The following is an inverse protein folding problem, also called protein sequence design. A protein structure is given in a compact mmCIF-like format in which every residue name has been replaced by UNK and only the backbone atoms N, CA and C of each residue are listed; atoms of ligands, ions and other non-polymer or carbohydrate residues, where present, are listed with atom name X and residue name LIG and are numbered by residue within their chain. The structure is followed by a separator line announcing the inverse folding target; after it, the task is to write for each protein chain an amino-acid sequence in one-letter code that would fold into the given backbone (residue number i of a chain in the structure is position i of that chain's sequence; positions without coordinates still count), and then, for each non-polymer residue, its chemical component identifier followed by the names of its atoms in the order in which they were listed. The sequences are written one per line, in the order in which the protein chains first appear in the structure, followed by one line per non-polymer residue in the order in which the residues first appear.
data_IF_885846349929
#
_entry.id   IF_885846349929
#
_cell.length_a   1.000
_cell.length_b   1.000
_cell.length_c   1.000
_cell.angle_alpha   90.00
_cell.angle_beta   90.00
_cell.angle_gamma   90.00
#
_symmetry.space_group_name_H-M   'P 1'
#
loop_
_entity.id
_entity.type
_entity.pdbx_description
1 polymer ?
#
# COMPACT_ATOMS: atom_id res chain seq x y z
N UNK A 1 15.00 -39.45 92.16
CA UNK A 1 13.84 -38.77 91.31
C UNK A 1 14.82 -38.02 89.97
N UNK A 2 15.21 -38.70 89.18
CA UNK A 2 16.63 -38.08 88.59
C UNK A 2 17.53 -38.51 86.90
N UNK A 3 16.72 -39.74 87.37
CA UNK A 3 16.85 -41.03 85.78
C UNK A 3 15.72 -41.34 84.64
N UNK A 4 15.04 -40.57 85.12
CA UNK A 4 13.99 -40.70 84.02
C UNK A 4 13.13 -39.71 83.35
N UNK A 5 13.87 -38.62 83.67
CA UNK A 5 13.77 -37.23 82.55
C UNK A 5 14.96 -37.42 81.33
N UNK A 6 15.48 -37.76 81.13
CA UNK A 6 16.70 -37.80 80.06
C UNK A 6 15.74 -38.76 79.37
N UNK A 7 15.72 -40.51 79.60
CA UNK A 7 14.97 -41.16 78.85
C UNK A 7 13.72 -41.00 77.89
N UNK A 8 12.57 -39.87 78.49
CA UNK A 8 12.10 -39.03 78.31
C UNK A 8 11.85 -38.00 77.29
N UNK A 9 13.38 -37.56 76.89
CA UNK A 9 13.73 -36.03 76.40
C UNK A 9 14.28 -36.73 75.01
N UNK A 10 15.06 -37.95 75.32
CA UNK A 10 15.73 -38.88 74.08
C UNK A 10 14.28 -39.10 73.62
N UNK A 11 13.63 -39.59 73.72
CA UNK A 11 12.32 -40.47 73.13
C UNK A 11 11.21 -39.34 72.67
N UNK A 12 10.69 -38.10 73.06
CA UNK A 12 10.64 -36.75 72.58
C UNK A 12 11.50 -36.56 71.22
N UNK A 13 12.72 -36.19 71.50
CA UNK A 13 13.63 -36.01 70.58
C UNK A 13 13.45 -36.72 69.44
N UNK A 14 13.52 -38.41 69.76
CA UNK A 14 13.79 -39.39 68.67
C UNK A 14 12.07 -39.24 67.70
N UNK A 15 10.71 -39.24 68.67
CA UNK A 15 9.62 -38.99 67.71
C UNK A 15 9.36 -37.51 67.10
N UNK A 16 10.35 -36.45 67.70
CA UNK A 16 10.35 -35.39 66.57
C UNK A 16 10.97 -35.72 65.23
N UNK A 17 12.03 -36.35 65.37
CA UNK A 17 12.85 -36.50 64.06
C UNK A 17 12.01 -37.29 63.05
N UNK A 18 11.64 -38.49 63.78
CA UNK A 18 10.46 -39.22 63.38
C UNK A 18 9.46 -39.12 62.63
N UNK A 19 9.06 -37.46 62.69
CA UNK A 19 7.70 -36.85 62.16
C UNK A 19 7.87 -35.53 61.45
N UNK A 20 9.17 -35.87 61.20
CA UNK A 20 9.71 -34.46 59.92
C UNK A 20 9.18 -35.26 58.51
N UNK A 21 7.68 -35.23 58.30
CA UNK A 21 7.49 -35.20 57.04
C UNK A 21 8.41 -34.83 56.34
N UNK A 22 8.94 -35.86 55.48
CA UNK A 22 9.44 -35.61 53.83
C UNK A 22 8.68 -34.84 53.21
N UNK A 23 9.55 -33.35 53.29
CA UNK A 23 8.74 -32.41 52.24
C UNK A 23 8.72 -33.21 50.62
N UNK A 24 8.23 -33.76 50.47
CA UNK A 24 8.25 -34.03 48.77
C UNK A 24 8.90 -33.37 47.99
N UNK A 25 10.35 -33.34 47.58
CA UNK A 25 10.85 -32.68 47.00
C UNK A 25 10.60 -31.91 45.57
N UNK A 26 9.94 -30.65 45.75
CA UNK A 26 9.30 -30.29 44.85
C UNK A 26 9.89 -30.83 43.47
N UNK A 27 9.25 -30.95 42.37
CA UNK A 27 9.97 -31.47 41.28
C UNK A 27 9.51 -30.40 40.98
N UNK A 28 11.08 -29.80 40.21
CA UNK A 28 11.75 -28.40 39.75
C UNK A 28 10.52 -28.56 38.50
N UNK A 29 9.68 -26.74 38.30
CA UNK A 29 8.71 -26.98 37.41
C UNK A 29 9.62 -26.28 36.31
N UNK A 30 9.57 -27.37 35.34
CA UNK A 30 10.89 -27.41 33.99
C UNK A 30 9.64 -26.06 33.51
N UNK A 31 10.68 -25.47 33.24
CA UNK A 31 9.75 -24.16 32.35
C UNK A 31 9.38 -24.88 31.10
N UNK A 32 8.53 -25.49 30.39
CA UNK A 32 8.31 -26.33 29.05
C UNK A 32 8.44 -25.29 28.15
N UNK A 33 7.96 -23.70 28.36
CA UNK A 33 7.96 -22.54 27.90
C UNK A 33 9.40 -22.20 27.54
N UNK A 34 10.32 -22.56 28.54
CA UNK A 34 12.01 -21.92 28.09
C UNK A 34 12.87 -22.49 26.99
N UNK A 35 13.12 -21.54 25.55
CA UNK A 35 13.45 -22.39 24.73
C UNK A 35 12.78 -22.91 23.45
N UNK A 36 11.60 -22.92 23.56
CA UNK A 36 10.43 -22.94 22.26
C UNK A 36 10.17 -21.30 22.09
N UNK A 37 10.09 -20.95 20.54
CA UNK A 37 9.12 -19.96 20.19
C UNK A 37 7.88 -20.24 20.58
N UNK A 38 7.38 -19.24 20.64
CA UNK A 38 5.81 -19.28 20.69
C UNK A 38 4.92 -17.95 20.14
N UNK A 39 5.66 -17.17 19.35
CA UNK A 39 5.30 -16.48 18.28
C UNK A 39 4.86 -17.06 17.23
N UNK A 40 3.81 -16.71 16.78
CA UNK A 40 3.03 -18.01 15.14
C UNK A 40 3.63 -16.98 14.06
N UNK A 41 3.84 -17.41 12.58
CA UNK A 41 4.17 -16.93 11.80
C UNK A 41 3.04 -15.61 11.85
N UNK A 42 3.99 -14.84 11.18
CA UNK A 42 3.27 -12.99 10.89
C UNK A 42 2.80 -12.81 9.24
N UNK A 43 1.58 -12.78 8.77
CA UNK A 43 1.90 -12.56 6.73
C UNK A 43 2.26 -11.40 6.71
N UNK A 44 2.93 -11.22 6.16
CA UNK A 44 4.05 -9.81 5.59
C UNK A 44 3.38 -9.03 4.35
N UNK A 45 3.47 -10.18 3.15
CA UNK A 45 2.63 -9.51 2.22
C UNK A 45 2.40 -10.74 1.33
N UNK A 46 1.42 -10.01 0.04
CA UNK A 46 0.19 -10.96 -0.65
C UNK A 46 0.34 -10.14 -1.87
N UNK A 47 0.81 -10.59 -2.64
CA UNK A 47 0.75 -10.45 -4.37
C UNK A 47 0.25 -11.23 -5.46
N UNK A 48 -0.18 -11.09 -6.70
CA UNK A 48 -0.14 -11.46 -7.95
C UNK A 48 1.27 -11.71 -8.99
N UNK A 49 1.63 -12.79 -9.09
CA UNK A 49 2.97 -12.74 -9.79
C UNK A 49 2.27 -13.27 -10.82
N UNK A 50 1.63 -13.54 -11.19
CA UNK A 50 0.54 -14.27 -12.59
C UNK A 50 -0.76 -14.34 -12.83
N UNK A 51 -0.97 -14.47 -13.68
CA UNK A 51 -2.82 -14.63 -14.27
C UNK A 51 -3.40 -15.78 -13.40
N UNK A 52 -2.69 -17.12 -12.74
CA UNK A 52 -3.19 -18.14 -12.37
C UNK A 52 -2.22 -18.26 -10.97
N UNK A 53 -1.51 -17.01 -10.18
CA UNK A 53 -0.22 -17.53 -9.19
C UNK A 53 -0.53 -16.42 -8.76
N UNK A 54 -0.36 -16.52 -7.01
CA UNK A 54 -0.37 -15.16 -6.30
C UNK A 54 0.81 -16.22 -5.25
N UNK A 55 1.59 -15.18 -4.35
CA UNK A 55 2.64 -15.70 -3.70
C UNK A 55 2.30 -14.84 -2.03
N UNK A 56 2.38 -15.38 -1.30
CA UNK A 56 2.09 -14.82 0.45
C UNK A 56 3.33 -15.16 1.09
N UNK A 57 4.28 -13.70 1.72
CA UNK A 57 5.36 -14.12 2.66
C UNK A 57 5.14 -13.37 3.71
N UNK A 58 5.53 -15.10 4.74
CA UNK A 58 5.55 -14.42 6.20
C UNK A 58 7.31 -13.74 6.95
N UNK A 59 7.25 -13.80 8.11
CA UNK A 59 8.56 -13.46 8.29
C UNK A 59 9.67 -14.39 9.07
N UNK A 60 8.68 -15.98 8.94
CA UNK A 60 9.56 -17.52 8.85
C UNK A 60 9.11 -17.94 8.23
N UNK A 61 9.55 -19.59 8.00
CA UNK A 61 9.57 -20.61 7.43
C UNK A 61 8.21 -21.08 7.62
N UNK A 62 7.13 -21.03 6.79
CA UNK A 62 5.75 -21.92 7.02
C UNK A 62 5.71 -23.06 6.48
N UNK A 63 4.45 -23.99 6.82
CA UNK A 63 4.31 -25.26 6.32
C UNK A 63 2.68 -25.09 6.07
N UNK A 64 2.05 -25.80 4.74
CA UNK A 64 0.70 -26.26 4.44
C UNK A 64 0.64 -26.85 3.69
N UNK A 65 -0.69 -27.10 3.40
CA UNK A 65 -1.27 -27.92 2.01
C UNK A 65 -2.43 -27.15 1.95
N UNK A 66 -2.25 -27.99 0.15
CA UNK A 66 -3.82 -27.44 -0.41
C UNK A 66 -5.38 -27.41 0.13
N UNK A 67 -5.30 -28.28 0.99
CA UNK A 67 -6.54 -28.39 2.17
C UNK A 67 -6.66 -27.53 3.05
N UNK A 68 -5.02 -26.61 3.59
CA UNK A 68 -5.62 -25.21 4.47
C UNK A 68 -5.90 -23.84 3.85
N UNK A 69 -6.03 -24.17 2.46
CA UNK A 69 -6.36 -22.82 1.57
C UNK A 69 -8.22 -23.02 1.20
N UNK A 70 -8.57 -21.61 1.40
CA UNK A 70 -10.38 -21.91 0.97
C UNK A 70 -9.99 -20.72 0.03
N UNK A 71 -10.96 -20.18 -0.90
CA UNK A 71 -11.17 -18.93 -1.76
C UNK A 71 -12.41 -18.96 -0.75
N UNK A 72 -12.39 -17.41 -0.67
CA UNK A 72 -14.02 -17.15 -0.57
C UNK A 72 -14.86 -17.14 -1.21
N UNK A 73 -15.85 -16.00 -1.05
CA UNK A 73 -17.18 -16.32 -2.28
C UNK A 73 -16.65 -15.98 -3.65
N UNK A 74 -15.64 -16.68 -4.66
CA UNK A 74 -15.58 -16.04 -5.67
C UNK A 74 -15.15 -17.93 -6.04
N UNK A 75 -15.59 -18.16 -7.59
CA UNK A 75 -15.65 -19.43 -7.81
C UNK A 75 -14.68 -19.95 -8.43
N UNK A 76 -13.45 -19.63 -8.01
CA UNK A 76 -11.91 -19.95 -8.55
C UNK A 76 -11.48 -21.05 -6.86
N UNK A 77 -10.67 -21.57 -7.32
CA UNK A 77 -9.87 -23.03 -6.35
C UNK A 77 -8.34 -22.88 -6.51
N UNK A 78 -7.77 -23.51 -5.40
CA UNK A 78 -6.83 -23.95 -5.26
C UNK A 78 -6.03 -24.61 -5.83
N UNK A 79 -5.12 -24.98 -7.23
CA UNK A 79 -5.06 -26.14 -8.24
C UNK A 79 -4.04 -27.15 -7.17
N UNK A 80 -2.69 -26.10 -6.45
CA UNK A 80 -1.75 -26.63 -6.09
C UNK A 80 -1.19 -25.43 -5.11
N UNK A 81 -0.45 -25.96 -3.95
CA UNK A 81 0.04 -24.71 -3.09
C UNK A 81 2.11 -25.49 -3.06
N UNK A 82 2.79 -24.43 -3.24
CA UNK A 82 3.97 -25.00 -2.82
C UNK A 82 4.47 -23.78 -1.76
N UNK A 83 5.26 -24.32 -1.04
CA UNK A 83 5.99 -23.53 -0.14
C UNK A 83 7.57 -23.68 -0.19
N UNK A 84 8.15 -22.40 0.15
CA UNK A 84 9.70 -22.24 0.07
C UNK A 84 10.18 -21.28 1.19
N UNK A 85 11.01 -21.38 2.10
CA UNK A 85 11.37 -20.87 3.02
C UNK A 85 10.22 -20.23 3.39
N UNK A 86 9.95 -18.69 3.47
CA UNK A 86 9.19 -17.55 3.89
C UNK A 86 8.00 -17.48 2.91
N UNK A 87 8.20 -18.13 1.47
CA UNK A 87 6.68 -17.90 1.08
C UNK A 87 5.98 -19.07 0.66
N UNK A 88 4.96 -19.06 0.55
CA UNK A 88 4.13 -19.87 0.29
C UNK A 88 3.00 -19.50 -1.70
N UNK A 89 3.51 -20.02 -2.71
CA UNK A 89 3.25 -20.11 -4.22
C UNK A 89 1.67 -20.87 -3.94
N UNK A 90 0.82 -20.08 -4.32
CA UNK A 90 -0.21 -20.83 -4.64
C UNK A 90 -1.04 -20.47 -5.83
N UNK A 91 -1.30 -21.31 -6.57
CA UNK A 91 -1.74 -21.53 -8.38
C UNK A 91 -3.30 -21.89 -8.21
N UNK A 92 -3.83 -21.14 -8.78
CA UNK A 92 -5.62 -21.19 -9.08
C UNK A 92 -6.09 -21.63 -10.21
N UNK A 93 -7.06 -22.56 -10.28
CA UNK A 93 -7.80 -23.34 -11.34
C UNK A 93 -8.12 -21.81 -12.40
N UNK A 94 -8.56 -20.98 -11.62
CA UNK A 94 -9.07 -20.04 -12.99
C UNK A 94 -7.88 -19.25 -12.65
N UNK A 95 -8.19 -17.88 -13.83
CA UNK A 95 -7.22 -16.79 -14.00
C UNK A 95 -7.52 -15.96 -13.05
N UNK A 96 -6.85 -14.93 -12.23
CA UNK A 96 -7.17 -14.34 -11.17
C UNK A 96 -7.77 -13.00 -12.26
N UNK A 97 -8.71 -12.12 -12.14
CA UNK A 97 -9.21 -11.39 -13.11
C UNK A 97 -8.32 -9.99 -12.85
N UNK A 98 -8.44 -9.49 -13.87
CA UNK A 98 -7.86 -7.68 -13.39
C UNK A 98 -8.31 -6.72 -12.78
N UNK A 99 -7.82 -6.21 -11.63
CA UNK A 99 -8.92 -5.07 -11.13
C UNK A 99 -10.19 -5.70 -10.08
N UNK A 100 -9.88 -7.04 -10.12
CA UNK A 100 -10.42 -7.84 -9.04
C UNK A 100 -9.62 -8.21 -8.01
N UNK A 101 -10.31 -8.08 -6.56
CA UNK A 101 -9.38 -8.85 -5.06
C UNK A 101 -10.45 -10.35 -4.96
N UNK A 102 -9.44 -10.68 -5.10
CA UNK A 102 -9.93 -12.55 -4.80
C UNK A 102 -9.32 -12.37 -2.84
N UNK A 103 -10.56 -13.03 -2.20
CA UNK A 103 -10.57 -13.09 -0.90
C UNK A 103 -9.72 -15.01 -1.06
N UNK A 104 -8.17 -15.00 -0.15
CA UNK A 104 -7.99 -16.38 0.26
C UNK A 104 -8.10 -16.25 1.95
N UNK A 105 -8.36 -17.70 2.53
CA UNK A 105 -8.64 -17.75 3.80
C UNK A 105 -7.56 -18.83 3.63
N UNK A 106 -6.36 -18.96 4.58
CA UNK A 106 -5.79 -19.74 4.36
C UNK A 106 -4.95 -20.17 6.44
N UNK A 107 -4.34 -21.11 6.73
CA UNK A 107 -3.91 -21.25 7.67
C UNK A 107 -2.40 -22.16 7.09
N UNK A 108 -1.21 -21.14 8.37
CA UNK A 108 0.49 -21.96 8.09
C UNK A 108 0.39 -22.45 9.55
N UNK A 109 1.31 -23.04 9.58
CA UNK A 109 2.26 -23.19 10.84
C UNK A 109 3.88 -22.93 10.44
N UNK A 110 4.30 -22.68 11.36
CA UNK A 110 5.98 -22.36 11.80
C UNK A 110 6.66 -24.44 12.28
N UNK A 111 7.62 -24.25 12.26
CA UNK A 111 8.51 -25.42 12.67
C UNK A 111 8.47 -25.96 13.72
N UNK A 112 7.46 -25.03 14.77
CA UNK A 112 7.65 -25.33 16.01
C UNK A 112 5.88 -25.63 16.43
N UNK A 113 4.98 -25.75 15.73
CA UNK A 113 3.53 -25.98 15.65
C UNK A 113 2.58 -24.45 15.95
N UNK A 114 3.56 -23.69 16.10
CA UNK A 114 2.62 -22.39 15.99
C UNK A 114 1.76 -22.29 14.69
N UNK A 115 0.60 -21.87 14.68
CA UNK A 115 -0.30 -21.57 14.32
C UNK A 115 -1.06 -20.02 13.22
N UNK A 116 -0.75 -19.58 12.29
CA UNK A 116 -1.75 -18.65 11.58
C UNK A 116 -2.89 -18.99 11.02
N UNK A 117 -4.00 -18.23 10.76
CA UNK A 117 -5.07 -18.32 10.50
C UNK A 117 -5.03 -17.05 9.98
N UNK A 118 -5.22 -17.00 8.48
CA UNK A 118 -5.09 -15.27 7.72
C UNK A 118 -6.48 -15.72 6.93
N UNK A 119 -7.26 -14.46 6.72
CA UNK A 119 -7.91 -13.64 5.55
C UNK A 119 -7.60 -12.55 4.92
N UNK A 120 -6.51 -12.92 3.70
CA UNK A 120 -5.87 -11.70 2.78
C UNK A 120 -6.48 -12.05 1.21
N UNK A 121 -6.59 -10.64 0.85
CA UNK A 121 -7.11 -10.83 -0.43
C UNK A 121 -5.93 -10.33 -1.30
N UNK A 122 -5.56 -11.01 -2.75
CA UNK A 122 -5.00 -10.31 -3.91
C UNK A 122 -5.39 -10.02 -4.71
N UNK A 123 -5.41 -8.66 -5.55
CA UNK A 123 -5.43 -8.58 -6.73
C UNK A 123 -5.17 -9.21 -7.65
N UNK A 124 -5.84 -9.21 -8.96
CA UNK A 124 -5.30 -10.27 -9.94
C UNK A 124 -4.52 -9.43 -10.91
N UNK A 125 -4.39 -10.22 -11.75
CA UNK A 125 -2.00 -9.71 -12.50
C UNK A 125 -3.07 -8.99 -13.73
N UNK A 126 -2.70 -8.32 -13.84
CA UNK A 126 -2.75 -7.60 -15.29
C UNK A 126 -1.63 -7.46 -16.43
N UNK A 127 -1.19 -8.66 -17.02
CA UNK A 127 -0.42 -8.87 -17.49
C UNK A 127 -0.67 -8.06 -19.40
N UNK A 128 -0.97 -7.20 -19.37
CA UNK A 128 -1.21 -6.11 -20.36
C UNK A 128 -2.01 -4.87 -20.01
N UNK A 129 -1.14 -4.63 -18.90
CA UNK A 129 -0.65 -3.39 -18.28
C UNK A 129 -0.14 -2.23 -19.13
N UNK A 130 -0.65 -0.95 -19.88
CA UNK A 130 -0.16 -0.35 -20.37
C UNK A 130 1.31 0.76 -19.87
N UNK A 131 2.31 1.10 -20.28
CA UNK A 131 2.76 1.93 -19.76
C UNK A 131 2.32 3.26 -20.18
N UNK A 132 1.86 3.93 -19.04
CA UNK A 132 1.02 4.85 -18.38
C UNK A 132 1.81 6.07 -17.68
N UNK A 133 1.24 7.64 -17.33
CA UNK A 133 2.09 8.49 -16.73
C UNK A 133 0.93 9.73 -16.76
N UNK A 134 1.03 10.18 -15.24
CA UNK A 134 0.56 11.65 -15.14
C UNK A 134 0.39 12.41 -15.58
N UNK A 135 -0.22 13.29 -16.45
CA UNK A 135 0.01 13.94 -17.76
C UNK A 135 -0.31 15.53 -17.85
N UNK A 136 -1.72 15.37 -17.16
CA UNK A 136 -2.19 16.68 -16.71
C UNK A 136 -2.92 16.88 -15.41
N UNK A 137 -3.39 18.22 -14.54
CA UNK A 137 -3.70 17.79 -13.55
C UNK A 137 -4.15 19.59 -13.01
N UNK A 138 -5.53 19.68 -12.55
CA UNK A 138 -5.92 20.96 -11.72
C UNK A 138 -6.02 20.26 -10.31
N UNK A 139 -5.52 21.57 -9.51
CA UNK A 139 -5.93 21.28 -7.91
C UNK A 139 -6.78 22.18 -6.97
N UNK A 140 -7.36 23.12 -7.74
CA UNK A 140 -8.39 23.93 -7.54
C UNK A 140 -9.50 24.37 -8.09
N UNK A 141 -10.33 22.93 -8.76
CA UNK A 141 -11.35 23.04 -9.37
C UNK A 141 -12.49 23.86 -8.55
N UNK A 142 -13.30 23.99 -9.38
CA UNK A 142 -14.93 24.70 -9.09
C UNK A 142 -15.76 23.68 -9.70
N UNK A 143 -17.27 23.71 -9.21
CA UNK A 143 -17.99 22.92 -9.28
C UNK A 143 -18.56 22.97 -10.90
N UNK A 144 -18.00 23.87 -11.57
CA UNK A 144 -18.39 24.14 -13.47
C UNK A 144 -17.10 23.30 -14.26
N UNK A 145 -15.69 23.56 -13.58
CA UNK A 145 -14.61 23.28 -13.87
C UNK A 145 -13.68 22.29 -12.96
N UNK A 146 -13.99 20.89 -12.18
CA UNK A 146 -14.08 20.38 -11.52
C UNK A 146 -12.29 19.95 -11.42
N UNK A 147 -11.77 19.17 -9.84
CA UNK A 147 -10.22 18.66 -10.41
C UNK A 147 -9.97 17.20 -11.49
N UNK A 148 -9.29 17.31 -11.98
CA UNK A 148 -8.84 16.30 -12.99
C UNK A 148 -7.52 16.31 -12.92
N UNK A 149 -7.36 14.80 -13.25
CA UNK A 149 -5.87 13.77 -13.47
C UNK A 149 -5.83 13.51 -14.68
N UNK A 150 -5.33 13.66 -15.48
CA UNK A 150 -5.01 12.52 -16.87
C UNK A 150 -3.58 11.92 -17.11
N UNK A 151 -4.30 10.78 -17.38
CA UNK A 151 -2.86 9.78 -17.23
C UNK A 151 -2.99 9.91 -19.06
N UNK A 152 -1.81 9.76 -19.77
CA UNK A 152 -0.75 9.36 -21.05
C UNK A 152 -0.73 8.04 -21.11
N UNK A 153 -1.10 6.93 -22.56
CA UNK A 153 -0.87 6.27 -22.80
C UNK A 153 0.06 6.07 -23.67
N UNK A 154 1.35 5.61 -23.37
CA UNK A 154 2.43 5.30 -24.07
C UNK A 154 2.53 4.06 -24.81
N UNK A 155 1.90 3.24 -24.56
CA UNK A 155 1.64 1.20 -24.66
C UNK A 155 0.17 1.33 -24.85
N UNK A 156 -0.05 0.47 -26.06
CA UNK A 156 -1.45 -0.26 -26.08
C UNK A 156 -1.49 -1.25 -24.77
N UNK A 157 -2.68 -0.97 -24.23
CA UNK A 157 -2.91 -2.22 -23.13
C UNK A 157 -4.62 -2.19 -22.69
N UNK A 158 -4.36 -2.63 -21.26
CA UNK A 158 -5.72 -2.63 -20.76
C UNK A 158 -5.36 -2.00 -19.37
N UNK A 159 -6.53 -0.64 -19.07
CA UNK A 159 -6.27 -0.38 -17.67
C UNK A 159 -6.57 -0.95 -16.20
N UNK A 160 -7.12 -2.08 -16.37
CA UNK A 160 -7.26 -3.48 -15.16
C UNK A 160 -7.07 -3.16 -13.94
N UNK A 161 -7.34 -2.48 -13.41
CA UNK A 161 -6.27 -2.46 -11.54
C UNK A 161 -5.61 -1.44 -11.59
N UNK A 162 -4.95 -0.97 -13.08
CA UNK A 162 -4.54 0.55 -12.65
C UNK A 162 -4.78 1.58 -11.49
N UNK A 163 -4.29 1.80 -10.70
CA UNK A 163 -4.71 2.68 -9.70
C UNK A 163 -4.16 4.29 -9.81
N UNK A 164 -4.74 4.82 -9.34
CA UNK A 164 -4.75 6.65 -9.00
C UNK A 164 -4.98 7.07 -7.42
N UNK A 165 -4.14 7.37 -7.10
CA UNK A 165 -4.52 7.84 -5.32
C UNK A 165 -3.89 9.66 -5.57
N UNK A 166 -4.95 10.12 -4.60
CA UNK A 166 -4.81 11.25 -4.17
C UNK A 166 -4.30 11.17 -3.12
N UNK A 167 -2.32 11.07 -3.07
CA UNK A 167 -1.82 10.42 -2.02
C UNK A 167 -0.86 9.72 -2.49
N UNK A 168 -0.62 8.46 -1.41
CA UNK A 168 -0.09 7.39 -1.56
C UNK A 168 -0.74 5.87 -0.98
N UNK A 169 -0.75 5.00 -2.09
CA UNK A 169 -1.31 3.49 -1.13
C UNK A 169 -1.46 3.41 0.28
N UNK A 170 -0.41 3.89 1.16
CA UNK A 170 -0.69 3.61 2.03
C UNK A 170 -1.16 5.08 2.83
N UNK A 171 -1.18 6.20 2.66
CA UNK A 171 -2.04 7.43 2.79
C UNK A 171 -2.66 8.24 1.92
N UNK A 172 -3.78 8.07 1.60
CA UNK A 172 -4.25 8.89 0.35
C UNK A 172 -5.65 9.59 1.15
N UNK A 173 -6.26 10.70 0.50
CA UNK A 173 -7.76 10.99 0.48
C UNK A 173 -8.97 10.66 -0.29
N UNK A 174 -8.49 9.86 -1.54
CA UNK A 174 -9.58 9.55 -2.80
C UNK A 174 -8.71 8.15 -3.49
N UNK A 175 -9.01 7.40 -4.12
CA UNK A 175 -8.77 5.94 -4.96
C UNK A 175 -9.26 5.86 -6.19
N UNK A 176 -8.89 5.77 -7.27
CA UNK A 176 -9.67 5.30 -7.85
C UNK A 176 -9.10 3.86 -9.25
N UNK A 177 -9.59 2.93 -8.57
CA UNK A 177 -9.19 1.62 -9.06
C UNK A 177 -9.80 1.70 -10.88
N UNK A 178 -9.06 1.55 -11.76
CA UNK A 178 -9.49 1.71 -13.08
C UNK A 178 -10.20 0.64 -13.45
N UNK A 179 -11.46 0.30 -14.44
CA UNK A 179 -11.93 -0.77 -14.30
C UNK A 179 -11.14 -1.28 -15.85
N UNK A 180 -11.20 -2.65 -16.30
CA UNK A 180 -11.00 -3.34 -17.39
C UNK A 180 -11.39 -2.08 -18.77
N UNK A 181 -11.05 -1.96 -19.67
CA UNK A 181 -10.60 -0.44 -20.35
C UNK A 181 -9.25 -0.49 -21.14
N UNK A 182 -9.64 -0.96 -22.47
CA UNK A 182 -8.54 -1.16 -24.01
C UNK A 182 -8.06 0.36 -24.25
N UNK A 183 -7.02 1.05 -23.70
CA UNK A 183 -6.62 1.95 -24.42
C UNK A 183 -5.78 1.84 -25.41
N UNK A 184 -5.24 2.67 -26.45
CA UNK A 184 -4.10 2.92 -27.33
C UNK A 184 -2.91 3.92 -27.27
N UNK A 185 -1.71 3.29 -27.56
CA UNK A 185 -0.96 4.36 -27.52
C UNK A 185 -1.57 6.24 -28.02
N UNK A 186 -1.13 7.03 -27.21
CA UNK A 186 -1.30 8.64 -27.29
C UNK A 186 -2.96 8.70 -26.90
N UNK A 187 -3.75 7.53 -26.04
CA UNK A 187 -4.92 7.71 -25.32
C UNK A 187 -4.50 8.27 -24.65
N UNK A 188 -5.68 9.56 -23.97
CA UNK A 188 -5.91 10.46 -22.70
C UNK A 188 -6.81 10.28 -21.90
N UNK A 189 -6.74 9.27 -20.68
CA UNK A 189 -7.47 8.85 -19.82
C UNK A 189 -7.58 10.03 -18.68
N UNK A 190 -8.71 10.75 -18.47
CA UNK A 190 -9.08 11.80 -17.14
C UNK A 190 -10.12 10.90 -16.32
N UNK A 191 -9.03 11.24 -15.30
CA UNK A 191 -10.08 11.34 -13.82
C UNK A 191 -10.73 12.28 -13.33
N UNK A 192 -11.90 12.36 -12.94
CA UNK A 192 -12.48 13.54 -12.47
C UNK A 192 -13.37 13.36 -11.03
N UNK A 193 -13.03 14.64 -10.53
CA UNK A 193 -13.32 14.79 -9.40
C UNK A 193 -14.36 15.56 -9.07
N UNK A 194 -15.42 14.94 -8.96
CA UNK A 194 -17.12 15.98 -8.85
C UNK A 194 -18.16 15.36 -8.33
N UNK A 195 -19.35 15.53 -8.26
CA UNK A 195 -20.39 15.09 -8.02
C UNK A 195 -20.56 13.76 -8.40
N UNK A 196 -20.04 13.30 -9.64
CA UNK A 196 -20.85 12.27 -11.02
C UNK A 196 -20.28 13.06 -12.44
N UNK A 197 -19.83 11.67 -12.98
CA UNK A 197 -19.27 11.92 -14.13
C UNK A 197 -19.97 12.51 -14.93
N UNK A 198 -19.26 13.57 -16.44
CA UNK A 198 -20.31 14.59 -17.14
C UNK A 198 -20.29 13.95 -18.02
N UNK A 199 -18.77 13.33 -18.78
CA UNK A 199 -19.02 12.66 -19.95
C UNK A 199 -18.63 13.60 -20.76
N UNK A 200 -17.15 14.17 -20.48
CA UNK A 200 -16.73 15.66 -21.61
C UNK A 200 -15.57 14.67 -22.27
N UNK A 201 -15.11 14.03 -21.67
CA UNK A 201 -13.64 13.18 -22.73
C UNK A 201 -13.80 12.21 -22.86
N UNK A 202 -13.00 11.86 -24.22
CA UNK A 202 -13.61 10.31 -24.78
C UNK A 202 -12.89 8.71 -23.72
N UNK A 203 -12.07 9.37 -22.95
CA UNK A 203 -12.15 8.32 -21.61
C UNK A 203 -12.01 9.09 -20.55
N UNK A 204 -13.39 8.50 -19.77
CA UNK A 204 -13.56 9.19 -18.40
C UNK A 204 -13.89 8.42 -17.18
N UNK A 205 -13.18 8.21 -16.26
CA UNK A 205 -13.49 7.81 -14.62
C UNK A 205 -13.43 8.52 -13.74
N UNK A 206 -13.97 8.43 -12.70
CA UNK A 206 -14.79 8.76 -11.50
C UNK A 206 -13.30 8.73 -10.39
N UNK A 207 -13.01 10.26 -10.00
CA UNK A 207 -11.71 9.85 -9.17
C UNK A 207 -12.07 10.28 -7.76
N UNK A 208 -13.41 10.45 -7.29
CA UNK A 208 -14.27 10.73 -6.59
C UNK A 208 -15.17 12.33 -6.21
N UNK A 209 -15.90 12.28 -4.99
CA UNK A 209 -16.54 13.98 -4.80
C UNK A 209 -15.62 14.71 -4.43
N UNK A 210 -14.17 14.57 -3.97
CA UNK A 210 -13.70 15.56 -3.28
C UNK A 210 -12.54 15.65 -4.25
N UNK A 211 -12.26 16.90 -4.43
CA UNK A 211 -10.62 17.39 -5.35
C UNK A 211 -9.92 17.17 -4.35
N UNK A 212 -8.55 17.74 -5.38
CA UNK A 212 -7.59 17.91 -4.95
C UNK A 212 -6.88 18.40 -3.51
N UNK A 213 -5.92 18.43 -2.98
CA UNK A 213 -5.60 19.30 -2.09
C UNK A 213 -5.16 20.51 -2.95
N UNK A 214 -5.44 21.80 -2.53
CA UNK A 214 -5.72 22.88 -2.93
C UNK A 214 -3.61 23.80 -3.19
N UNK A 215 -3.26 23.09 -2.16
CA UNK A 215 -1.91 24.02 -1.99
C UNK A 215 -0.91 23.25 -2.07
N UNK A 216 -0.83 22.23 -1.80
CA UNK A 216 -0.08 20.92 -1.16
C UNK A 216 -0.85 19.74 -1.96
N UNK A 217 0.02 18.31 -2.65
CA UNK A 217 -0.47 16.84 -2.51
C UNK A 217 0.66 16.19 -2.83
N UNK A 218 0.41 15.01 -3.08
CA UNK A 218 1.11 14.10 -3.97
C UNK A 218 0.03 13.09 -4.65
N UNK A 219 0.37 13.20 -6.00
CA UNK A 219 -0.35 11.92 -6.58
C UNK A 219 0.11 11.00 -7.31
N UNK A 220 0.20 9.73 -7.51
CA UNK A 220 0.71 8.96 -7.15
C UNK A 220 -0.04 7.81 -8.07
N UNK A 221 0.63 6.90 -9.05
CA UNK A 221 -0.02 5.94 -10.01
C UNK A 221 0.67 4.46 -9.45
N UNK A 222 -0.32 3.30 -9.78
CA UNK A 222 0.45 1.74 -8.78
C UNK A 222 -0.21 0.89 -10.02
N UNK A 223 0.30 -0.53 -10.83
CA UNK A 223 0.36 -0.81 -11.36
C UNK A 223 -1.08 -1.66 -10.87
N UNK A 224 -1.51 -1.83 -9.35
CA UNK A 224 -2.42 -2.49 -8.80
C UNK A 224 -2.46 -1.80 -7.71
N UNK A 225 -3.57 -1.80 -6.64
CA UNK A 225 -3.79 -1.12 -5.34
C UNK A 225 -2.97 -1.17 -4.77
N UNK A 226 -2.20 -2.27 -4.52
CA UNK A 226 -1.64 -2.77 -3.01
C UNK A 226 0.30 -3.31 -4.28
N UNK A 227 0.27 -2.40 -5.40
CA UNK A 227 1.06 -3.11 -6.37
C UNK A 227 2.26 -1.84 -6.02
N UNK A 228 3.39 -2.38 -7.48
CA UNK A 228 4.46 -1.10 -7.35
C UNK A 228 3.86 0.49 -7.80
N UNK A 229 4.46 1.23 -7.32
CA UNK A 229 3.80 2.62 -7.85
C UNK A 229 5.08 2.94 -8.99
N UNK A 230 4.00 3.19 -10.03
CA UNK A 230 4.95 3.60 -11.66
C UNK A 230 5.53 5.00 -12.55
N UNK A 231 4.74 6.02 -11.21
CA UNK A 231 4.45 7.14 -11.41
C UNK A 231 4.05 8.25 -10.36
N UNK A 232 4.62 8.96 -10.04
CA UNK A 232 3.61 9.96 -8.96
C UNK A 232 4.48 11.52 -9.19
N UNK A 233 3.61 13.09 -8.67
CA UNK A 233 3.97 13.95 -8.42
C UNK A 233 3.65 14.81 -7.62
N UNK A 234 4.64 15.37 -6.57
CA UNK A 234 4.88 16.33 -5.56
C UNK A 234 4.20 17.79 -6.30
N UNK A 235 3.46 18.09 -5.43
CA UNK A 235 2.64 20.01 -6.24
C UNK A 235 2.64 20.38 -4.80
N UNK A 236 2.94 21.75 -4.96
CA UNK A 236 3.05 22.82 -3.53
C UNK A 236 3.47 24.24 -4.17
N UNK A 237 2.31 24.95 -3.53
CA UNK A 237 2.78 26.34 -3.03
C UNK A 237 3.34 26.95 -2.14
N UNK A 238 3.74 25.76 -1.42
CA UNK A 238 4.40 26.35 0.26
C UNK A 238 5.86 25.89 0.03
N UNK A 239 6.31 26.79 0.79
CA UNK A 239 7.71 26.66 0.88
C UNK A 239 8.35 25.94 2.68
N UNK A 240 9.60 25.42 2.33
CA UNK A 240 10.14 25.27 3.77
C UNK A 240 9.26 26.35 4.95
N UNK A 241 9.64 27.92 4.72
CA UNK A 241 9.73 28.81 5.66
C UNK A 241 8.16 29.53 5.54
N UNK A 242 7.40 28.63 5.03
CA UNK A 242 5.69 28.81 5.46
C UNK A 242 5.20 28.67 6.57
N UNK A 243 5.80 27.69 7.53
CA UNK A 243 5.61 27.35 8.64
C UNK A 243 7.20 26.98 9.30
N UNK A 244 6.82 26.44 10.38
CA UNK A 244 8.03 25.72 11.56
C UNK A 244 7.78 24.10 11.58
N UNK A 245 6.45 23.59 11.27
CA UNK A 245 6.25 22.73 11.84
C UNK A 245 5.71 21.73 10.57
N UNK A 246 6.72 20.18 10.27
CA UNK A 246 6.35 18.96 8.99
C UNK A 246 6.93 19.80 7.95
N UNK A 247 8.48 20.21 8.56
CA UNK A 247 9.18 20.61 7.48
C UNK A 247 8.66 21.73 6.25
N UNK A 248 7.84 22.29 6.45
CA UNK A 248 7.04 23.56 5.48
C UNK A 248 5.60 23.05 4.87
N UNK A 249 5.39 21.87 4.81
CA UNK A 249 4.18 21.09 4.10
C UNK A 249 3.10 21.66 4.73
N UNK A 250 2.83 22.00 6.33
CA UNK A 250 1.83 22.39 6.77
C UNK A 250 1.21 21.11 7.67
N UNK A 251 1.16 20.01 7.21
CA UNK A 251 0.39 19.05 7.92
C UNK A 251 1.14 17.86 7.84
N UNK A 252 1.40 17.14 8.91
CA UNK A 252 1.74 15.72 9.18
C UNK A 252 1.83 14.50 8.16
N UNK A 253 0.24 15.15 7.87
CA UNK A 253 -0.32 13.93 6.16
C UNK A 253 0.45 13.81 5.28
N UNK A 254 0.62 15.37 4.62
CA UNK A 254 1.38 15.89 3.68
C UNK A 254 2.77 15.55 3.54
N UNK A 255 3.17 15.72 4.66
CA UNK A 255 4.78 15.62 5.07
C UNK A 255 5.31 14.24 4.94
N UNK A 256 4.14 13.54 5.81
CA UNK A 256 4.63 11.78 5.71
C UNK A 256 4.70 11.46 4.27
N UNK A 257 3.16 12.11 3.32
CA UNK A 257 3.20 11.47 1.85
C UNK A 257 4.64 11.81 1.12
N UNK A 258 4.90 12.79 1.53
CA UNK A 258 6.62 13.14 0.21
C UNK A 258 7.44 12.44 0.90
N UNK A 259 7.59 12.36 2.58
CA UNK A 259 9.09 11.40 2.68
C UNK A 259 8.51 9.92 2.33
N UNK A 260 7.40 9.51 1.69
CA UNK A 260 7.00 8.31 1.60
C UNK A 260 7.74 8.23 0.07
N UNK A 261 7.12 9.30 -0.85
CA UNK A 261 7.60 9.42 -2.15
C UNK A 261 9.27 9.14 -2.46
N UNK A 262 9.57 10.03 -1.69
CA UNK A 262 11.35 10.25 -1.82
C UNK A 262 12.20 8.72 -1.44
N UNK A 263 11.23 8.45 -0.52
CA UNK A 263 11.74 6.40 0.05
C UNK A 263 11.59 5.98 -1.46
N UNK A 264 10.84 6.09 -2.58
CA UNK A 264 9.85 4.98 -3.28
C UNK A 264 10.82 5.70 -4.66
N UNK A 265 11.71 6.44 -4.64
CA UNK A 265 12.35 7.04 -5.59
C UNK A 265 12.06 7.01 -7.10
N UNK A 266 10.77 7.72 -6.97
CA UNK A 266 9.44 7.83 -8.22
C UNK A 266 9.29 9.47 -8.11
N UNK A 267 10.26 10.07 -7.12
CA UNK A 267 10.32 11.86 -7.50
C UNK A 267 12.27 12.17 -7.20
N UNK A 268 12.38 12.51 -7.93
CA UNK A 268 13.90 12.81 -8.18
C UNK A 268 14.12 13.99 -7.30
N UNK A 269 13.52 14.09 -5.87
CA UNK A 269 14.36 15.19 -5.02
C UNK A 269 14.37 14.65 -3.39
N UNK A 270 15.84 14.89 -3.25
CA UNK A 270 16.61 15.18 -1.94
C UNK A 270 17.35 16.35 -1.46
N UNK A 271 17.22 16.62 -0.11
CA UNK A 271 15.78 16.38 0.53
C UNK A 271 14.92 16.51 0.03
N UNK A 272 13.75 16.17 0.29
CA UNK A 272 12.11 16.44 -0.57
C UNK A 272 12.07 17.62 0.70
N UNK A 273 11.66 18.62 0.32
CA UNK A 273 10.63 19.85 0.09
C UNK A 273 9.82 20.28 -0.42
N UNK A 274 8.97 21.14 0.34
CA UNK A 274 7.84 22.12 -0.41
C UNK A 274 8.40 22.61 -1.97
N UNK A 275 9.17 23.24 -1.92
CA UNK A 275 9.89 24.16 -3.49
C UNK A 275 10.27 22.86 -4.07
N UNK A 276 10.72 21.65 -4.32
CA UNK A 276 10.65 20.60 -4.99
C UNK A 276 9.99 20.19 -5.40
N UNK A 277 8.47 20.01 -4.86
CA UNK A 277 7.35 20.22 -6.21
C UNK A 277 6.37 20.96 -7.07
N UNK A 278 6.21 20.52 -8.27
CA UNK A 278 5.64 21.67 -8.95
C UNK A 278 5.10 22.80 -8.22
N UNK A 279 5.16 24.02 -8.62
CA UNK A 279 4.32 25.12 -8.13
C UNK A 279 3.37 25.43 -8.77
N UNK A 280 2.22 25.10 -7.51
CA UNK A 280 0.90 25.19 -7.85
C UNK A 280 0.39 26.61 -7.66
N UNK A 281 0.91 27.84 -7.56
CA UNK A 281 0.28 29.01 -7.14
C UNK A 281 -0.35 29.32 -7.81
N UNK A 282 -0.23 29.42 -9.49
CA UNK A 282 -1.08 29.63 -10.52
C UNK A 282 -1.93 28.47 -10.99
N UNK A 283 -2.42 28.11 -10.73
CA UNK A 283 -3.14 26.54 -10.99
C UNK A 283 -4.58 26.91 -10.08
N UNK A 284 -5.31 26.91 -11.49
CA UNK A 284 -7.14 27.35 -11.21
C UNK A 284 -7.47 26.01 -11.67
N UNK A 285 -9.00 26.06 -11.43
CA UNK A 285 -10.05 25.47 -12.09
C UNK A 285 -9.72 25.64 -13.75
N UNK A 286 -9.44 26.44 -14.18
CA UNK A 286 -8.98 27.10 -15.77
C UNK A 286 -7.84 26.95 -16.39
N UNK A 287 -6.52 26.91 -15.31
CA UNK A 287 -4.97 26.63 -15.52
C UNK A 287 -4.83 25.16 -15.07
N UNK A 288 -4.36 24.23 -15.71
CA UNK A 288 -3.78 22.67 -15.37
C UNK A 288 -2.88 23.03 -15.32
N UNK A 289 -1.79 22.00 -14.87
CA UNK A 289 -0.43 21.90 -14.88
C UNK A 289 -0.21 20.99 -15.49
N UNK A 290 0.99 20.90 -16.52
CA UNK A 290 0.67 20.00 -17.51
C UNK A 290 2.39 19.67 -17.59
N UNK A 291 2.80 18.09 -17.95
CA UNK A 291 3.84 17.58 -18.44
C UNK A 291 4.23 17.62 -19.98
N UNK A 292 5.69 18.14 -20.29
CA UNK A 292 6.06 18.18 -21.22
C UNK A 292 6.49 16.93 -21.88
N UNK A 293 5.48 16.57 -22.81
CA UNK A 293 5.47 15.44 -23.68
C UNK A 293 6.45 15.22 -24.62
N UNK A 294 7.64 16.18 -24.97
CA UNK A 294 8.61 16.29 -26.20
C UNK A 294 10.00 16.33 -25.27
N UNK A 295 9.83 16.50 -23.88
CA UNK A 295 10.75 16.54 -23.06
C UNK A 295 11.14 14.59 -22.38
N UNK A 296 12.47 14.70 -22.21
CA UNK A 296 12.88 13.17 -21.61
C UNK A 296 12.31 13.41 -19.88
N UNK A 297 11.48 12.97 -19.30
CA UNK A 297 10.76 12.75 -17.89
C UNK A 297 12.45 12.84 -17.01
N UNK A 298 12.48 13.57 -16.10
CA UNK A 298 13.28 14.08 -14.65
C UNK A 298 13.17 13.18 -13.86
N UNK A 299 11.69 12.69 -13.78
CA UNK A 299 10.91 12.61 -12.27
C UNK A 299 10.94 13.94 -11.28
N UNK A 300 11.00 15.18 -11.86
CA UNK A 300 11.37 16.36 -10.92
C UNK A 300 9.81 17.38 -11.36
N UNK A 301 10.06 18.55 -10.69
CA UNK A 301 9.56 19.82 -11.10
C UNK A 301 9.55 20.28 -12.43
N UNK A 302 11.41 19.95 -12.98
CA UNK A 302 11.58 20.52 -14.63
C UNK A 302 10.42 20.41 -15.27
N UNK A 303 10.05 18.83 -15.06
CA UNK A 303 8.82 18.34 -16.04
C UNK A 303 7.53 18.88 -16.35
N UNK A 304 7.11 19.98 -15.61
CA UNK A 304 5.83 20.35 -15.50
C UNK A 304 5.86 21.88 -15.86
N UNK A 305 4.81 22.60 -16.34
CA UNK A 305 4.59 24.12 -16.78
C UNK A 305 2.56 23.91 -16.54
N UNK A 306 2.26 25.32 -16.45
CA UNK A 306 1.22 25.91 -15.89
C UNK A 306 0.62 26.32 -17.22
N UNK A 307 -0.28 26.26 -17.87
CA UNK A 307 -0.68 27.20 -19.22
C UNK A 307 -1.22 28.00 -18.58
N UNK A 308 -2.04 29.14 -19.74
CA UNK A 308 -2.81 30.17 -19.39
C UNK A 308 -4.24 29.65 -19.44
N UNK A 309 -4.73 30.85 -19.22
CA UNK A 309 -6.56 30.41 -18.80
C UNK A 309 -7.21 29.79 -20.19
N UNK A 310 -7.90 28.97 -19.95
CA UNK A 310 -8.85 28.34 -20.77
C UNK A 310 -7.54 27.30 -21.95
N UNK A 311 -6.56 27.35 -21.52
CA UNK A 311 -5.48 26.76 -22.27
C UNK A 311 -5.41 24.98 -21.79
N UNK A 312 -6.29 24.68 -20.66
CA UNK A 312 -6.18 22.92 -20.25
C UNK A 312 -6.56 22.03 -21.47
N UNK A 313 -5.75 21.06 -21.99
CA UNK A 313 -5.63 19.86 -23.20
C UNK A 313 -6.31 18.48 -22.78
N UNK A 314 -7.33 18.43 -21.64
CA UNK A 314 -7.60 17.38 -20.81
C UNK A 314 -8.31 16.80 -22.41
N UNK A 315 -7.81 15.41 -22.94
CA UNK A 315 -8.40 14.63 -23.58
C UNK A 315 -7.49 14.42 -25.21
N UNK A 316 -6.34 15.54 -24.96
CA UNK A 316 -6.05 16.08 -25.92
C UNK A 316 -4.37 16.53 -25.90
N UNK A 317 -3.20 16.29 -26.63
CA UNK A 317 -2.13 16.64 -26.53
C UNK A 317 -1.71 17.82 -25.41
N UNK A 318 -0.96 18.16 -24.38
CA UNK A 318 -0.57 18.86 -23.62
C UNK A 318 -0.51 20.24 -24.35
N UNK A 319 -1.12 21.39 -24.02
CA UNK A 319 -0.81 22.68 -24.62
C UNK A 319 0.81 23.55 -24.18
N UNK A 320 1.42 23.93 -25.09
CA UNK A 320 2.89 23.95 -25.13
C UNK A 320 2.61 25.95 -24.25
N UNK A 321 1.96 26.03 -24.34
CA UNK A 321 1.69 27.72 -24.19
C UNK A 321 2.09 27.51 -22.52
N UNK A 322 2.58 28.75 -22.17
CA UNK A 322 3.12 28.86 -20.83
C UNK A 322 2.96 29.85 -20.10
N UNK A 323 1.99 30.03 -19.01
CA UNK A 323 1.40 30.88 -17.99
C UNK A 323 2.53 31.82 -17.68
N UNK A 324 2.85 33.09 -17.63
CA UNK A 324 3.48 34.51 -17.46
C UNK A 324 2.90 35.36 -16.04
N UNK A 325 3.40 34.94 -15.05
CA UNK A 325 2.35 36.06 -13.96
C UNK A 325 2.12 37.08 -14.05
#
# INVERSE_FOLDING_TARGET
MRRHSYHLLLIILYILIASACDAQAQRELFNVLAGTDHQGPVLMETKATGTHTATYRFDEMVFCSSEDFRIGADDNSIRSVTTFEEEVKLIFTRPLRPGFRIMVEGRVSDQFGNTLTFSSGVWGFNDRLPAVRINEFTTKGSPTNPDRVELLAFTDGNLAGLTLYDGLSESFDSECILPSYEVKKGDHVVIEYSEGLRQKHPIEFYGGPVGLGANNGVISLYDSPDGAMIDAVLYSNRTSSSDNDYGGFGTSKVHQRALLLEESGQWDAYPIVPEAGVDSTYSTATRSICRTEDAPDTDTRSDWHIVPTSKASFGSPNSPDIHEP
#
